data_IF_675599571547
#
_entry.id   IF_675599571547
#
_cell.length_a   1.000
_cell.length_b   1.000
_cell.length_c   1.000
_cell.angle_alpha   90.00
_cell.angle_beta   90.00
_cell.angle_gamma   90.00
#
_symmetry.space_group_name_H-M   'P 1'
#
loop_
_entity.id
_entity.type
_entity.pdbx_description
1 polymer ?
2 water ?
#
# COMPACT_ATOMS: atom_id res chain seq x y z
N UNK A 1 -6.22 -9.60 38.26
CA UNK A 1 -7.14 -8.46 38.55
C UNK A 1 -7.95 -8.04 37.33
N UNK A 2 -8.42 -6.79 37.34
CA UNK A 2 -9.20 -6.26 36.23
C UNK A 2 -8.33 -5.45 35.28
N UNK A 3 -7.32 -4.77 35.83
CA UNK A 3 -6.42 -3.99 35.01
C UNK A 3 -5.70 -4.98 34.09
N UNK A 4 -5.68 -6.24 34.50
CA UNK A 4 -5.05 -7.30 33.73
C UNK A 4 -6.08 -7.81 32.72
N UNK A 5 -7.33 -7.87 33.17
CA UNK A 5 -8.42 -8.32 32.32
C UNK A 5 -8.52 -7.44 31.07
N UNK A 6 -8.54 -6.12 31.27
CA UNK A 6 -8.65 -5.18 30.17
C UNK A 6 -7.38 -5.15 29.32
N UNK A 7 -6.23 -5.33 29.94
CA UNK A 7 -4.98 -5.32 29.18
C UNK A 7 -4.88 -6.52 28.25
N UNK A 8 -5.34 -7.67 28.73
CA UNK A 8 -5.32 -8.88 27.90
C UNK A 8 -6.21 -8.63 26.70
N UNK A 9 -7.37 -8.04 26.98
CA UNK A 9 -8.37 -7.72 25.98
C UNK A 9 -7.82 -6.71 24.95
N UNK A 10 -7.30 -5.59 25.44
CA UNK A 10 -6.75 -4.57 24.56
C UNK A 10 -5.61 -5.13 23.72
N UNK A 11 -4.75 -5.95 24.34
CA UNK A 11 -3.64 -6.54 23.61
C UNK A 11 -4.13 -7.51 22.54
N UNK A 12 -5.26 -8.17 22.79
CA UNK A 12 -5.80 -9.11 21.82
C UNK A 12 -6.22 -8.35 20.56
N UNK A 13 -7.02 -7.30 20.75
CA UNK A 13 -7.48 -6.49 19.66
C UNK A 13 -6.33 -5.84 18.91
N UNK A 14 -5.33 -5.35 19.65
CA UNK A 14 -4.16 -4.73 19.05
C UNK A 14 -3.38 -5.71 18.18
N UNK A 15 -3.11 -6.90 18.71
CA UNK A 15 -2.36 -7.90 17.94
C UNK A 15 -3.07 -8.25 16.63
N UNK A 16 -4.40 -8.29 16.66
CA UNK A 16 -5.19 -8.57 15.46
C UNK A 16 -5.03 -7.44 14.43
N UNK A 17 -5.09 -6.19 14.90
CA UNK A 17 -4.95 -5.02 14.05
C UNK A 17 -3.60 -5.11 13.35
N UNK A 18 -2.54 -5.26 14.14
CA UNK A 18 -1.18 -5.35 13.61
C UNK A 18 -1.10 -6.46 12.56
N UNK A 19 -1.77 -7.56 12.80
CA UNK A 19 -1.74 -8.64 11.84
C UNK A 19 -2.39 -8.14 10.54
N UNK A 20 -3.59 -7.56 10.64
CA UNK A 20 -4.26 -7.05 9.45
C UNK A 20 -3.48 -5.96 8.71
N UNK A 21 -2.85 -5.06 9.45
CA UNK A 21 -2.07 -4.01 8.81
C UNK A 21 -0.86 -4.57 8.07
N UNK A 22 -0.13 -5.49 8.69
CA UNK A 22 1.05 -6.06 8.03
C UNK A 22 0.65 -6.70 6.71
N UNK A 23 -0.44 -7.45 6.71
CA UNK A 23 -0.88 -8.10 5.48
C UNK A 23 -1.25 -7.04 4.44
N UNK A 24 -2.04 -6.05 4.86
CA UNK A 24 -2.46 -4.96 3.98
C UNK A 24 -1.24 -4.31 3.35
N UNK A 25 -0.25 -3.97 4.19
CA UNK A 25 0.99 -3.35 3.74
C UNK A 25 1.72 -4.21 2.71
N UNK A 26 1.63 -5.51 2.86
CA UNK A 26 2.28 -6.40 1.92
C UNK A 26 1.51 -6.39 0.61
N UNK A 27 0.19 -6.49 0.71
CA UNK A 27 -0.65 -6.49 -0.47
C UNK A 27 -0.42 -5.24 -1.30
N UNK A 28 -0.35 -4.10 -0.62
CA UNK A 28 -0.13 -2.84 -1.30
C UNK A 28 1.26 -2.81 -1.94
N UNK A 29 2.26 -3.35 -1.25
CA UNK A 29 3.63 -3.39 -1.78
C UNK A 29 3.67 -4.06 -3.14
N UNK A 30 2.94 -5.17 -3.25
CA UNK A 30 2.89 -5.96 -4.46
C UNK A 30 2.07 -5.28 -5.55
N UNK A 31 0.90 -4.81 -5.17
CA UNK A 31 0.00 -4.13 -6.08
C UNK A 31 0.76 -2.96 -6.70
N UNK A 32 1.49 -2.23 -5.87
CA UNK A 32 2.25 -1.07 -6.29
C UNK A 32 3.42 -1.41 -7.22
N UNK A 33 4.08 -2.54 -7.00
CA UNK A 33 5.20 -2.90 -7.88
C UNK A 33 4.63 -3.50 -9.16
N UNK A 34 3.58 -4.30 -9.01
CA UNK A 34 2.91 -4.90 -10.16
C UNK A 34 2.50 -3.74 -11.06
N UNK A 35 2.04 -2.68 -10.41
CA UNK A 35 1.60 -1.46 -11.07
C UNK A 35 2.76 -0.87 -11.88
N UNK A 36 3.91 -0.70 -11.22
CA UNK A 36 5.08 -0.13 -11.88
C UNK A 36 5.58 -0.97 -13.04
N UNK A 37 5.52 -2.29 -12.93
CA UNK A 37 5.98 -3.15 -14.02
C UNK A 37 5.02 -3.05 -15.20
N UNK A 38 3.73 -2.92 -14.90
CA UNK A 38 2.71 -2.81 -15.94
C UNK A 38 2.93 -1.48 -16.67
N UNK A 39 3.35 -0.47 -15.91
CA UNK A 39 3.62 0.86 -16.43
C UNK A 39 4.86 0.85 -17.32
N UNK A 40 5.90 0.17 -16.83
CA UNK A 40 7.16 0.06 -17.55
C UNK A 40 6.97 -0.74 -18.83
N UNK A 41 6.09 -1.74 -18.78
CA UNK A 41 5.82 -2.58 -19.94
C UNK A 41 4.96 -1.83 -20.95
N UNK A 42 4.08 -0.99 -20.45
CA UNK A 42 3.20 -0.22 -21.30
C UNK A 42 4.05 0.61 -22.25
N UNK A 43 5.24 0.99 -21.80
CA UNK A 43 6.14 1.78 -22.62
C UNK A 43 6.96 0.93 -23.57
N UNK A 44 7.30 -0.28 -23.14
CA UNK A 44 8.10 -1.17 -23.97
C UNK A 44 7.58 -1.26 -25.40
N UNK A 45 6.28 -1.48 -25.59
CA UNK A 45 5.74 -1.54 -26.95
C UNK A 45 5.79 -0.14 -27.56
N UNK A 46 5.80 0.88 -26.69
CA UNK A 46 5.84 2.30 -27.07
C UNK A 46 7.23 2.70 -27.57
N UNK A 47 8.28 2.18 -26.93
CA UNK A 47 9.64 2.48 -27.36
C UNK A 47 9.77 2.01 -28.80
N UNK A 48 9.08 0.92 -29.13
CA UNK A 48 9.12 0.37 -30.49
C UNK A 48 8.16 1.12 -31.41
N UNK A 49 7.24 1.84 -30.79
CA UNK A 49 6.24 2.63 -31.50
C UNK A 49 6.83 3.91 -32.10
N UNK A 50 6.98 4.96 -31.29
CA UNK A 50 7.54 6.21 -31.79
C UNK A 50 8.91 5.99 -32.42
N UNK A 51 9.66 5.00 -31.95
CA UNK A 51 10.99 4.69 -32.48
C UNK A 51 10.92 4.17 -33.91
N UNK A 52 9.93 3.32 -34.16
CA UNK A 52 9.75 2.76 -35.49
C UNK A 52 8.92 3.68 -36.38
N UNK A 53 8.24 4.65 -35.77
CA UNK A 53 7.41 5.60 -36.50
C UNK A 53 8.25 6.78 -36.98
N UNK A 54 9.36 7.03 -36.29
CA UNK A 54 10.25 8.12 -36.63
C UNK A 54 11.04 7.82 -37.89
N UNK A 55 11.78 6.70 -37.89
CA UNK A 55 12.56 6.32 -39.06
C UNK A 55 12.07 4.98 -39.61
N UNK B 1 2.52 -5.59 38.45
CA UNK B 1 3.42 -6.13 39.50
C UNK B 1 4.33 -7.22 38.97
N UNK B 2 4.04 -7.68 37.76
CA UNK B 2 4.83 -8.73 37.11
C UNK B 2 4.28 -8.93 35.70
N UNK B 3 3.07 -9.45 35.62
CA UNK B 3 2.43 -9.65 34.34
C UNK B 3 1.76 -8.34 33.97
N UNK B 4 1.31 -7.58 34.97
CA UNK B 4 0.66 -6.30 34.72
C UNK B 4 1.65 -5.35 34.07
N UNK B 5 2.93 -5.52 34.40
CA UNK B 5 3.99 -4.69 33.85
C UNK B 5 4.34 -5.18 32.45
N UNK B 6 4.38 -6.51 32.29
CA UNK B 6 4.67 -7.13 31.01
C UNK B 6 3.57 -6.72 30.02
N UNK B 7 2.33 -6.86 30.46
CA UNK B 7 1.18 -6.50 29.65
C UNK B 7 1.25 -5.05 29.17
N UNK B 8 1.52 -4.12 30.07
CA UNK B 8 1.62 -2.70 29.72
C UNK B 8 2.69 -2.43 28.69
N UNK B 9 3.84 -3.06 28.86
CA UNK B 9 4.93 -2.88 27.91
C UNK B 9 4.52 -3.43 26.53
N UNK B 10 3.90 -4.61 26.50
CA UNK B 10 3.47 -5.18 25.23
C UNK B 10 2.49 -4.20 24.58
N UNK B 11 1.51 -3.77 25.36
CA UNK B 11 0.49 -2.84 24.90
C UNK B 11 1.09 -1.57 24.30
N UNK B 12 2.11 -1.03 24.95
CA UNK B 12 2.76 0.18 24.48
C UNK B 12 3.42 -0.04 23.12
N UNK B 13 4.14 -1.15 23.00
CA UNK B 13 4.80 -1.48 21.75
C UNK B 13 3.79 -1.75 20.64
N UNK B 14 2.64 -2.33 20.99
CA UNK B 14 1.60 -2.62 20.01
C UNK B 14 0.99 -1.33 19.46
N UNK B 15 0.68 -0.39 20.35
CA UNK B 15 0.08 0.88 19.93
C UNK B 15 0.99 1.64 18.98
N UNK B 16 2.29 1.60 19.24
CA UNK B 16 3.26 2.28 18.38
C UNK B 16 3.39 1.57 17.04
N UNK B 17 3.30 0.24 17.08
CA UNK B 17 3.39 -0.58 15.88
C UNK B 17 2.20 -0.30 14.97
N UNK B 18 1.00 -0.21 15.56
CA UNK B 18 -0.21 0.10 14.81
C UNK B 18 -0.11 1.47 14.14
N UNK B 19 0.37 2.45 14.90
CA UNK B 19 0.52 3.81 14.39
C UNK B 19 1.53 3.88 13.24
N UNK B 20 2.59 3.08 13.32
CA UNK B 20 3.60 3.07 12.27
C UNK B 20 3.10 2.37 11.00
N UNK B 21 2.40 1.26 11.17
CA UNK B 21 1.85 0.51 10.05
C UNK B 21 0.78 1.33 9.37
N UNK B 22 -0.01 2.02 10.18
CA UNK B 22 -1.07 2.88 9.67
C UNK B 22 -0.46 3.96 8.79
N UNK B 23 0.68 4.50 9.19
CA UNK B 23 1.32 5.54 8.41
C UNK B 23 1.83 4.96 7.10
N UNK B 24 2.27 3.72 7.14
CA UNK B 24 2.78 3.04 5.96
C UNK B 24 1.67 2.75 4.95
N UNK B 25 0.51 2.33 5.43
CA UNK B 25 -0.60 2.03 4.56
C UNK B 25 -1.05 3.31 3.86
N UNK B 26 -1.12 4.41 4.62
CA UNK B 26 -1.53 5.67 4.04
C UNK B 26 -0.60 6.13 2.92
N UNK B 27 0.71 5.95 3.10
CA UNK B 27 1.69 6.33 2.09
C UNK B 27 1.54 5.47 0.84
N UNK B 28 1.38 4.16 1.02
CA UNK B 28 1.22 3.26 -0.12
C UNK B 28 -0.06 3.59 -0.90
N UNK B 29 -1.14 3.89 -0.18
CA UNK B 29 -2.41 4.23 -0.82
C UNK B 29 -2.27 5.52 -1.63
N UNK B 30 -1.41 6.42 -1.17
CA UNK B 30 -1.18 7.67 -1.89
C UNK B 30 -0.36 7.39 -3.16
N UNK B 31 0.75 6.67 -3.01
CA UNK B 31 1.59 6.34 -4.16
C UNK B 31 0.73 5.65 -5.22
N UNK B 32 0.00 4.64 -4.77
CA UNK B 32 -0.86 3.85 -5.63
C UNK B 32 -1.88 4.72 -6.36
N UNK B 33 -2.57 5.58 -5.61
CA UNK B 33 -3.56 6.47 -6.19
C UNK B 33 -2.94 7.37 -7.24
N UNK B 34 -1.85 8.02 -6.86
CA UNK B 34 -1.12 8.92 -7.74
C UNK B 34 -0.72 8.21 -9.03
N UNK B 35 -0.35 6.93 -8.91
CA UNK B 35 0.07 6.16 -10.07
C UNK B 35 -1.12 5.93 -10.99
N UNK B 36 -2.29 5.76 -10.38
CA UNK B 36 -3.51 5.55 -11.14
C UNK B 36 -3.93 6.82 -11.85
N UNK B 37 -3.57 7.97 -11.30
CA UNK B 37 -3.92 9.21 -11.96
C UNK B 37 -3.07 9.42 -13.21
N UNK B 38 -1.86 8.87 -13.21
CA UNK B 38 -0.98 8.99 -14.37
C UNK B 38 -1.35 7.92 -15.38
N UNK B 39 -1.55 6.70 -14.91
CA UNK B 39 -1.95 5.63 -15.79
C UNK B 39 -3.17 6.12 -16.56
N UNK B 40 -4.13 6.72 -15.85
CA UNK B 40 -5.36 7.23 -16.45
C UNK B 40 -5.12 8.38 -17.43
N UNK B 41 -4.53 9.46 -16.95
CA UNK B 41 -4.25 10.63 -17.78
C UNK B 41 -3.58 10.22 -19.10
N UNK B 42 -2.73 9.21 -19.03
CA UNK B 42 -2.04 8.70 -20.20
C UNK B 42 -3.04 8.01 -21.14
N UNK B 43 -3.81 7.08 -20.60
CA UNK B 43 -4.80 6.34 -21.37
C UNK B 43 -5.67 7.31 -22.15
N UNK B 44 -6.20 8.32 -21.46
CA UNK B 44 -7.07 9.31 -22.09
C UNK B 44 -6.41 9.96 -23.30
N UNK B 45 -5.08 9.85 -23.37
CA UNK B 45 -4.31 10.41 -24.47
C UNK B 45 -4.29 9.49 -25.69
N UNK B 46 -4.29 8.19 -25.44
CA UNK B 46 -4.32 7.21 -26.51
C UNK B 46 -5.65 7.36 -27.23
N UNK B 47 -6.67 7.75 -26.47
CA UNK B 47 -8.02 7.94 -26.98
C UNK B 47 -7.97 8.90 -28.15
N UNK B 48 -7.36 10.05 -27.91
CA UNK B 48 -7.23 11.04 -28.96
C UNK B 48 -6.24 10.52 -29.97
N UNK B 49 -5.48 9.50 -29.59
CA UNK B 49 -4.45 8.91 -30.45
C UNK B 49 -4.83 7.75 -31.39
N UNK B 50 -5.14 6.59 -30.83
CA UNK B 50 -5.52 5.42 -31.63
C UNK B 50 -6.68 5.75 -32.58
N UNK B 51 -7.68 6.50 -32.11
CA UNK B 51 -8.80 6.85 -32.98
C UNK B 51 -8.49 8.05 -33.85
N UNK B 52 -7.56 8.89 -33.40
CA UNK B 52 -7.14 10.09 -34.12
C UNK B 52 -6.70 9.74 -35.52
N UNK B 53 -6.25 8.50 -35.67
CA UNK B 53 -5.76 8.01 -36.95
C UNK B 53 -6.77 7.13 -37.68
N UNK B 54 -7.60 6.46 -36.91
CA UNK B 54 -8.63 5.57 -37.43
C UNK B 54 -9.33 6.12 -38.68
#
# INVERSE_FOLDING_TARGET
MDKVEELLSKNYHLENEVARLKKLVDDLEDELYAQKLKYKAISEELDHALNDMTSI
MDKVEELLSKNYHLENEVARLKKLVDDLEDELYAQKLKYKAISEELDHALNDMTSI
#
